data_IF_752048076823
#
_entry.id   IF_752048076823
#
_cell.length_a   1.000
_cell.length_b   1.000
_cell.length_c   1.000
_cell.angle_alpha   90.00
_cell.angle_beta   90.00
_cell.angle_gamma   90.00
#
_symmetry.space_group_name_H-M   'P 1'
#
loop_
_entity.id
_entity.type
_entity.pdbx_description
1 polymer ?
#
# COMPACT_ATOMS: atom_id res chain seq x y z
N UNK A 1 14.40 4.94 -10.47
CA UNK A 1 13.90 5.44 -8.88
C UNK A 1 13.35 4.89 -7.67
N UNK A 2 14.00 4.64 -6.84
CA UNK A 2 12.87 3.80 -5.87
C UNK A 2 12.70 4.39 -4.36
N UNK A 3 11.05 4.12 -4.09
CA UNK A 3 10.44 4.37 -2.34
C UNK A 3 9.90 3.46 -2.12
N UNK A 4 10.20 3.30 -0.56
CA UNK A 4 9.75 2.65 0.16
C UNK A 4 9.40 2.92 1.52
N UNK A 5 8.55 1.76 2.05
CA UNK A 5 8.40 2.03 3.64
C UNK A 5 8.25 0.94 4.29
N UNK A 6 8.26 0.78 5.68
CA UNK A 6 8.56 -0.26 6.58
C UNK A 6 7.55 -0.17 7.75
N UNK A 7 7.13 -1.09 8.45
CA UNK A 7 6.02 -1.26 9.51
C UNK A 7 4.75 -0.03 9.42
N UNK A 8 4.56 -0.32 8.16
CA UNK A 8 3.29 1.28 8.30
C UNK A 8 1.95 0.33 8.31
N UNK A 9 1.32 0.85 9.21
CA UNK A 9 -0.24 0.54 9.74
C UNK A 9 -1.39 1.31 8.93
N UNK A 10 -1.84 0.23 8.09
CA UNK A 10 -3.55 0.64 7.18
C UNK A 10 -4.29 1.35 8.12
N UNK A 11 -4.68 1.22 9.27
CA UNK A 11 -5.90 1.26 9.95
C UNK A 11 -6.69 0.57 8.98
N UNK A 12 -8.12 0.91 9.23
CA UNK A 12 -9.34 -0.30 8.93
C UNK A 12 -10.31 0.49 7.66
N UNK A 13 -9.94 1.70 7.25
CA UNK A 13 -10.23 2.14 6.19
C UNK A 13 -9.15 2.07 4.87
N UNK A 14 -9.12 2.92 3.90
CA UNK A 14 -8.06 3.49 2.54
C UNK A 14 -7.16 4.43 3.65
N UNK A 15 -5.78 3.99 3.15
CA UNK A 15 -4.41 4.28 4.06
C UNK A 15 -3.85 5.06 2.47
N UNK A 16 -3.23 6.33 2.52
CA UNK A 16 -2.98 6.56 1.46
C UNK A 16 -1.04 6.99 1.97
N UNK A 17 -0.30 5.90 0.91
CA UNK A 17 1.35 6.45 0.99
C UNK A 17 1.40 7.62 0.17
N UNK A 18 2.17 8.69 0.59
CA UNK A 18 2.89 9.37 0.08
C UNK A 18 4.37 9.23 0.26
N UNK A 19 4.76 9.82 -0.85
CA UNK A 19 6.02 9.72 -1.48
C UNK A 19 7.03 10.83 -0.96
N UNK A 20 8.27 10.75 -0.12
CA UNK A 20 9.22 12.09 0.04
C UNK A 20 9.49 12.78 -1.32
N UNK A 21 9.93 12.08 -2.40
CA UNK A 21 10.18 12.35 -3.85
C UNK A 21 9.31 12.00 -4.42
N UNK A 22 8.20 12.61 -5.08
CA UNK A 22 7.55 12.09 -6.24
C UNK A 22 8.16 11.75 -7.38
N UNK A 23 7.88 10.58 -8.27
CA UNK A 23 7.88 9.52 -9.62
C UNK A 23 7.87 11.30 -10.94
N UNK A 24 8.51 10.45 -11.78
CA UNK A 24 8.37 11.57 -12.91
C UNK A 24 6.92 11.21 -13.29
N UNK A 25 6.45 9.74 -13.05
CA UNK A 25 5.47 9.33 -13.88
C UNK A 25 4.67 8.28 -12.88
N UNK A 26 3.06 8.14 -13.02
CA UNK A 26 2.48 7.13 -12.25
C UNK A 26 2.56 5.67 -12.77
N UNK A 27 3.49 5.95 -14.09
CA UNK A 27 3.60 4.34 -14.23
C UNK A 27 4.98 3.68 -13.08
N UNK A 28 4.73 3.33 -12.34
CA UNK A 28 5.84 2.77 -11.11
C UNK A 28 5.27 1.53 -10.94
N UNK A 29 5.56 0.67 -10.53
CA UNK A 29 5.34 -0.83 -9.82
C UNK A 29 5.45 -0.46 -8.33
N UNK A 30 4.69 -1.90 -7.57
CA UNK A 30 4.22 -1.22 -6.48
C UNK A 30 4.46 -3.06 -5.91
N UNK A 31 5.70 -3.61 -4.99
CA UNK A 31 5.27 -4.41 -3.87
C UNK A 31 4.64 -4.09 -2.62
N UNK A 32 4.11 -5.31 -2.33
CA UNK A 32 3.69 -5.32 -0.76
C UNK A 32 4.03 -6.45 -0.05
N UNK A 33 4.37 -6.38 1.30
CA UNK A 33 4.46 -7.26 1.73
C UNK A 33 3.66 -6.83 3.14
N UNK A 34 3.11 -7.63 3.65
CA UNK A 34 1.84 -7.63 4.67
C UNK A 34 2.25 -8.46 5.73
N UNK A 35 1.95 -8.07 7.26
CA UNK A 35 2.56 -9.11 8.29
C UNK A 35 0.95 -9.22 8.82
N UNK A 36 1.08 -10.41 9.67
CA UNK A 36 -0.32 -10.75 10.76
C UNK A 36 -1.48 -10.94 9.81
N UNK A 37 -1.88 -11.42 8.08
CA UNK A 37 -3.12 -11.72 7.80
C UNK A 37 -3.21 -13.17 8.39
N UNK A 38 -4.78 -12.67 8.74
CA UNK A 38 -5.40 -14.24 8.85
C UNK A 38 -5.77 -14.28 7.26
N UNK A 39 -6.49 -15.82 7.88
CA UNK A 39 -6.37 -16.63 6.58
C UNK A 39 -8.51 -15.83 5.76
N UNK A 40 -8.04 -15.54 4.32
CA UNK A 40 -9.03 -14.69 3.69
C UNK A 40 -8.91 -13.42 3.92
N UNK A 41 -7.58 -12.88 4.27
CA UNK A 41 -7.30 -11.33 4.57
C UNK A 41 -6.93 -10.84 3.31
N UNK A 42 -7.24 -9.48 2.33
CA UNK A 42 -6.49 -9.88 1.20
C UNK A 42 -6.44 -7.88 1.21
N UNK A 43 -5.73 -7.30 0.22
CA UNK A 43 -5.83 -5.48 -0.13
C UNK A 43 -6.13 -5.11 -1.60
N UNK A 44 -6.32 -4.09 -1.61
CA UNK A 44 -6.17 -3.61 -2.86
C UNK A 44 -5.41 -2.50 -2.98
N UNK A 45 -5.14 -2.49 -4.22
CA UNK A 45 -4.09 -0.83 -4.44
C UNK A 45 -4.93 -0.41 -5.76
N UNK A 46 -5.22 1.40 -5.08
CA UNK A 46 -5.65 2.34 -6.16
C UNK A 46 -5.12 3.83 -6.08
N UNK A 47 -5.66 4.36 -6.82
CA UNK A 47 -5.53 5.80 -6.95
C UNK A 47 -3.68 6.56 -7.09
N UNK A 48 -3.27 5.48 -7.76
CA UNK A 48 -1.88 5.59 -7.58
C UNK A 48 -1.50 7.07 -8.71
N UNK A 49 -0.75 7.87 -8.02
CA UNK A 49 0.25 8.86 -8.70
C UNK A 49 1.21 9.07 -8.58
N UNK A 50 1.89 10.22 -9.21
CA UNK A 50 3.06 10.24 -8.93
C UNK A 50 3.52 10.77 -7.60
N UNK A 51 2.84 11.40 -6.58
CA UNK A 51 3.07 11.56 -5.12
C UNK A 51 2.23 10.08 -4.38
N UNK A 52 1.84 9.11 -4.68
CA UNK A 52 2.02 7.94 -4.63
C UNK A 52 0.58 7.23 -4.25
N UNK A 53 -0.24 6.56 -3.29
CA UNK A 53 -1.36 5.86 -3.77
C UNK A 53 -1.84 5.00 -2.43
N UNK A 54 -2.80 4.93 -2.67
CA UNK A 54 -3.77 4.39 -2.26
C UNK A 54 -3.96 2.91 -1.65
N UNK A 55 -3.93 2.30 -0.45
CA UNK A 55 -4.11 0.62 0.32
C UNK A 55 -5.44 0.06 1.10
N UNK A 56 -6.04 -0.39 0.81
CA UNK A 56 -7.00 -1.20 1.88
C UNK A 56 -6.66 -2.55 2.30
N UNK A 57 -6.63 -2.65 3.67
CA UNK A 57 -6.85 -4.11 3.56
C UNK A 57 -8.27 -4.64 4.09
N UNK A 58 -8.43 -5.88 3.78
CA UNK A 58 -9.65 -6.67 4.30
C UNK A 58 -9.63 -7.62 4.50
N UNK A 59 -10.80 -8.36 4.84
CA UNK A 59 -11.15 -9.73 5.64
C UNK A 59 -11.84 -10.58 4.39
N UNK A 60 -11.97 -11.40 4.76
CA UNK A 60 -12.70 -13.08 3.79
C UNK A 60 -14.20 -12.13 3.66
N UNK A 61 -14.96 -11.43 4.45
CA UNK A 61 -16.12 -10.50 4.59
C UNK A 61 -16.02 -9.67 3.95
N UNK A 62 -14.97 -8.97 3.34
CA UNK A 62 -14.92 -7.47 2.24
C UNK A 62 -14.97 -6.39 3.77
N UNK A 63 -15.01 -6.57 5.23
CA UNK A 63 -14.50 -5.84 5.94
C UNK A 63 -13.01 -5.52 6.02
N UNK A 64 -13.16 -3.96 6.34
CA UNK A 64 -11.62 -3.25 6.46
C UNK A 64 -10.78 -3.74 7.52
N UNK A 65 -9.73 -3.74 7.63
CA UNK A 65 -9.13 -4.34 9.07
C UNK A 65 -7.65 -3.87 8.66
N UNK A 66 -6.87 -3.62 9.91
CA UNK A 66 -5.59 -2.85 10.07
C UNK A 66 -4.60 -4.03 10.02
N UNK A 67 -3.30 -3.68 9.47
CA UNK A 67 -2.77 -4.34 9.32
C UNK A 67 -1.37 -3.52 9.07
N UNK A 68 -0.09 -4.38 9.48
CA UNK A 68 1.20 -3.93 9.27
C UNK A 68 1.92 -4.60 7.95
N UNK A 69 2.13 -3.36 6.91
CA UNK A 69 2.82 -3.64 5.69
C UNK A 69 4.04 -3.21 5.30
N UNK A 70 4.85 -3.55 4.72
CA UNK A 70 5.87 -2.47 3.98
C UNK A 70 5.79 -2.56 2.53
N UNK A 71 6.08 -1.64 2.16
CA UNK A 71 6.32 -1.44 0.38
C UNK A 71 7.94 -0.89 -0.01
N UNK A 72 7.48 -1.14 -1.09
CA UNK A 72 8.79 -1.33 -2.30
C UNK A 72 8.16 -0.56 -3.80
N UNK A 73 8.41 0.63 -4.24
CA UNK A 73 8.21 1.05 -5.52
C UNK A 73 8.74 1.58 -6.22
N UNK A 74 9.02 0.84 -7.14
CA UNK A 74 10.20 1.53 -8.24
C UNK A 74 9.30 2.05 -9.58
N UNK A 75 10.24 2.97 -10.07
CA UNK A 75 9.73 3.38 -11.15
C UNK A 75 10.83 4.47 -12.23
N UNK A 76 10.09 5.58 -12.31
CA UNK A 76 11.47 6.99 -12.79
C UNK A 76 10.67 8.52 -11.90
#
# INVERSE_FOLDING_TARGET
>A
KIQSGNDLTSGTGTYTVTFTNPFYSDNYAVGISAQGLATGDYYSLGSKTINGFNIAFKNSGGSGVSRTFDYLAKGY
#
